data_IF_130194482863
#
_entry.id   IF_130194482863
#
_cell.length_a   1.000
_cell.length_b   1.000
_cell.length_c   1.000
_cell.angle_alpha   90.00
_cell.angle_beta   90.00
_cell.angle_gamma   90.00
#
_symmetry.space_group_name_H-M   'P 1'
#
loop_
_entity.id
_entity.type
_entity.pdbx_description
1 polymer ?
#
# COMPACT_ATOMS: atom_id res chain seq x y z
N UNK A 1 -18.18 -4.45 -5.55
CA UNK A 1 -19.60 -3.63 -4.60
C UNK A 1 -20.16 -3.37 -5.50
N UNK A 2 -19.96 -2.90 -6.86
CA UNK A 2 -20.77 -2.75 -8.12
C UNK A 2 -21.44 -3.87 -9.11
N UNK A 3 -20.81 -5.46 -8.71
CA UNK A 3 -21.21 -6.00 -9.21
C UNK A 3 -22.23 -6.59 -8.41
N UNK A 4 -22.59 -6.39 -7.13
CA UNK A 4 -23.75 -6.86 -6.21
C UNK A 4 -25.27 -6.52 -6.99
N UNK A 5 -26.05 -7.18 -6.88
CA UNK A 5 -27.33 -6.97 -7.40
C UNK A 5 -27.68 -5.42 -6.66
N UNK A 6 -28.07 -4.68 -7.29
CA UNK A 6 -29.14 -2.91 -7.01
C UNK A 6 -27.75 -2.07 -6.27
N UNK A 7 -26.30 -2.77 -6.53
CA UNK A 7 -25.74 -1.61 -6.24
C UNK A 7 -24.56 -0.55 -7.11
N UNK A 8 -24.86 -1.29 -8.53
CA UNK A 8 -24.60 -0.55 -9.78
C UNK A 8 -24.78 0.62 -9.90
N UNK A 9 -26.42 1.25 -9.35
CA UNK A 9 -27.16 2.64 -10.00
C UNK A 9 -26.38 3.21 -8.61
N UNK A 10 -25.99 3.28 -7.65
CA UNK A 10 -25.22 4.15 -6.51
C UNK A 10 -23.74 3.82 -6.07
N UNK A 11 -22.95 3.29 -7.12
CA UNK A 11 -21.90 3.16 -6.82
C UNK A 11 -20.76 3.29 -8.09
N UNK A 12 -19.84 4.12 -7.39
CA UNK A 12 -18.15 4.50 -7.88
C UNK A 12 -17.54 3.88 -7.50
N UNK A 13 -16.63 3.48 -8.71
CA UNK A 13 -15.58 2.29 -8.08
C UNK A 13 -14.74 3.33 -9.09
N UNK A 14 -13.97 3.81 -8.25
CA UNK A 14 -12.50 4.62 -8.27
C UNK A 14 -11.55 3.33 -8.28
N UNK A 15 -10.26 3.68 -9.51
CA UNK A 15 -8.98 2.93 -9.33
C UNK A 15 -7.78 3.63 -9.53
N UNK A 16 -6.32 3.17 -9.39
CA UNK A 16 -5.51 3.90 -9.93
C UNK A 16 -4.39 3.05 -10.74
N UNK A 17 -4.20 3.23 -11.78
CA UNK A 17 -3.13 2.86 -12.85
C UNK A 17 -1.46 2.89 -12.05
N UNK A 18 -1.47 3.54 -11.17
CA UNK A 18 -0.07 4.04 -10.51
C UNK A 18 0.61 2.62 -9.89
N UNK A 19 0.06 1.71 -9.50
CA UNK A 19 0.63 0.36 -8.76
C UNK A 19 0.84 -0.92 -9.42
N UNK A 20 -0.24 -0.77 -10.42
CA UNK A 20 -0.41 -1.78 -11.27
C UNK A 20 0.44 -2.06 -12.77
N UNK A 21 0.83 -0.76 -12.96
CA UNK A 21 2.18 -0.31 -14.25
C UNK A 21 3.18 0.42 -13.49
N UNK A 22 3.60 0.35 -12.35
CA UNK A 22 4.57 1.09 -11.97
C UNK A 22 4.67 2.54 -12.23
N UNK A 23 3.55 3.11 -12.35
CA UNK A 23 3.44 4.51 -12.82
C UNK A 23 3.32 5.32 -12.18
N UNK A 24 3.59 5.42 -10.86
CA UNK A 24 3.17 6.41 -9.65
C UNK A 24 3.04 7.76 -9.67
N UNK A 25 4.03 8.17 -10.33
CA UNK A 25 4.69 9.42 -11.31
C UNK A 25 3.70 10.41 -12.12
N UNK A 26 2.96 9.00 -12.76
CA UNK A 26 2.28 9.61 -14.32
C UNK A 26 0.62 10.21 -13.72
N UNK A 27 0.24 9.85 -12.00
CA UNK A 27 -1.19 10.37 -11.72
C UNK A 27 -1.91 10.03 -12.42
N UNK A 28 -2.24 8.87 -12.99
CA UNK A 28 -3.39 8.24 -13.63
C UNK A 28 -4.34 7.66 -12.78
N UNK A 29 -5.68 7.53 -13.05
CA UNK A 29 -6.63 6.25 -12.53
C UNK A 29 -7.96 7.07 -13.33
N UNK A 30 -8.60 6.13 -12.64
CA UNK A 30 -10.17 6.25 -13.59
C UNK A 30 -11.47 6.11 -12.45
N UNK A 31 -12.30 6.40 -12.89
CA UNK A 31 -13.90 6.28 -12.20
C UNK A 31 -14.53 5.47 -13.08
N UNK A 32 -15.39 4.98 -12.79
CA UNK A 32 -16.85 3.78 -13.45
C UNK A 32 -17.96 4.15 -12.80
N UNK A 33 -19.12 4.70 -12.63
CA UNK A 33 -19.97 4.92 -12.72
C UNK A 33 -21.50 4.66 -13.34
N UNK A 34 -22.62 4.66 -13.08
CA UNK A 34 -23.92 4.95 -13.89
C UNK A 34 -23.71 6.31 -14.33
N UNK A 35 -23.95 6.57 -15.95
CA UNK A 35 -23.82 7.86 -16.74
C UNK A 35 -24.16 9.13 -16.25
N UNK A 36 -25.48 9.31 -15.58
CA UNK A 36 -25.78 10.20 -14.66
C UNK A 36 -24.80 10.52 -13.48
N UNK A 37 -24.56 9.80 -12.80
CA UNK A 37 -23.29 9.98 -12.12
C UNK A 37 -21.82 10.80 -12.73
N UNK A 38 -21.50 9.90 -13.55
CA UNK A 38 -20.48 10.71 -14.45
C UNK A 38 -20.33 11.64 -14.65
N UNK A 39 -21.79 12.20 -15.76
CA UNK A 39 -21.86 13.31 -16.20
C UNK A 39 -21.98 14.35 -15.26
N UNK A 40 -22.11 14.29 -14.10
CA UNK A 40 -22.16 15.08 -13.38
C UNK A 40 -20.35 15.11 -12.45
N UNK A 41 -19.71 14.03 -12.47
CA UNK A 41 -18.35 14.06 -11.79
C UNK A 41 -17.70 15.00 -13.03
N UNK A 42 -17.77 14.21 -14.10
CA UNK A 42 -17.05 15.18 -15.82
C UNK A 42 -17.03 17.01 -15.09
N UNK A 43 -18.19 17.38 -15.22
CA UNK A 43 -18.45 18.66 -14.64
C UNK A 43 -17.50 19.28 -13.86
N UNK A 44 -17.88 18.67 -12.66
CA UNK A 44 -16.32 18.82 -11.44
C UNK A 44 -14.99 19.14 -11.58
N UNK A 45 -14.78 17.52 -12.17
CA UNK A 45 -13.26 17.16 -12.50
C UNK A 45 -12.94 18.35 -13.37
N UNK A 46 -13.83 18.79 -14.78
CA UNK A 46 -13.14 19.72 -15.83
C UNK A 46 -12.77 21.15 -15.24
N UNK A 47 -13.53 21.75 -14.09
CA UNK A 47 -13.15 22.61 -13.48
C UNK A 47 -11.91 22.56 -12.34
N UNK A 48 -11.95 21.44 -11.46
CA UNK A 48 -11.09 20.99 -10.74
C UNK A 48 -9.58 20.96 -10.72
N UNK A 49 -9.15 20.05 -11.95
CA UNK A 49 -8.05 19.11 -12.98
C UNK A 49 -7.92 19.14 -14.25
N UNK A 50 -8.83 20.20 -14.82
CA UNK A 50 -8.87 19.90 -16.16
C UNK A 50 -8.57 18.88 -17.09
N UNK A 51 -8.19 17.74 -16.58
CA UNK A 51 -8.27 16.59 -17.22
C UNK A 51 -7.02 16.16 -16.74
N UNK A 52 -6.50 14.64 -17.15
CA UNK A 52 -5.64 13.59 -16.84
C UNK A 52 -3.89 14.25 -18.50
N UNK A 53 -3.07 13.71 -18.52
CA UNK A 53 -2.24 14.60 -19.11
C UNK A 53 -2.63 13.47 -20.57
N UNK A 54 -3.24 13.94 -21.34
CA UNK A 54 -3.56 13.22 -22.96
C UNK A 54 -2.52 12.21 -23.61
N UNK A 55 -1.03 12.26 -23.77
CA UNK A 55 0.44 11.19 -24.03
C UNK A 55 0.47 10.72 -22.64
N UNK A 56 0.17 10.63 -21.73
CA UNK A 56 0.15 9.57 -20.69
C UNK A 56 -0.88 8.88 -20.64
N UNK A 57 -2.00 9.33 -21.15
CA UNK A 57 -3.26 8.64 -21.24
C UNK A 57 -3.46 7.42 -22.45
N UNK A 58 -2.75 7.90 -23.67
CA UNK A 58 -2.73 7.17 -24.46
C UNK A 58 -1.33 6.06 -24.46
N UNK A 59 -0.78 6.14 -23.81
CA UNK A 59 0.47 5.60 -23.18
C UNK A 59 -0.16 4.26 -22.12
N UNK A 60 -0.99 4.68 -21.25
CA UNK A 60 -1.78 3.81 -20.24
C UNK A 60 -2.48 2.89 -21.06
N UNK A 61 -3.27 2.80 -22.37
CA UNK A 61 -4.09 2.24 -22.95
C UNK A 61 -2.74 0.92 -23.05
N UNK A 62 -1.24 1.21 -23.26
CA UNK A 62 -0.52 -0.21 -23.38
C UNK A 62 -0.92 -1.76 -22.20
N UNK A 63 -0.75 -0.69 -21.29
CA UNK A 63 -1.04 -1.28 -19.86
C UNK A 63 -2.35 -2.28 -19.81
N UNK A 64 -3.39 -1.16 -20.52
CA UNK A 64 -5.02 -1.88 -20.12
C UNK A 64 -4.76 -2.69 -21.11
N UNK A 65 -4.10 -3.54 -21.91
CA UNK A 65 -4.37 -4.10 -23.14
C UNK A 65 -3.00 -5.39 -22.75
N UNK A 66 -2.75 -5.09 -21.55
CA UNK A 66 -1.95 -6.11 -20.96
C UNK A 66 -2.58 -7.69 -21.14
N UNK A 67 -2.12 -9.00 -21.17
CA UNK A 67 -3.19 -10.25 -21.14
C UNK A 67 -3.28 -10.72 -19.73
N UNK A 68 -4.35 -11.51 -19.88
CA UNK A 68 -4.71 -11.53 -18.24
C UNK A 68 -3.33 -12.71 -17.57
N UNK A 69 -2.14 -13.17 -18.25
CA UNK A 69 -0.64 -13.60 -17.55
C UNK A 69 -0.30 -12.53 -16.97
N UNK A 70 -0.47 -11.47 -17.70
CA UNK A 70 0.37 -10.37 -16.85
C UNK A 70 -0.34 -9.80 -15.15
N UNK A 71 -1.68 -10.17 -14.95
CA UNK A 71 -1.98 -9.93 -14.04
C UNK A 71 -2.12 -11.32 -13.14
N UNK A 72 -2.10 -12.07 -13.51
CA UNK A 72 -1.58 -13.73 -12.98
C UNK A 72 -0.51 -13.13 -12.23
N UNK A 73 0.93 -14.00 -13.50
CA UNK A 73 2.26 -13.60 -12.84
C UNK A 73 2.20 -11.76 -11.51
N UNK A 74 1.95 -11.07 -11.84
CA UNK A 74 1.76 -9.80 -10.80
C UNK A 74 1.16 -10.67 -9.46
N UNK A 75 0.06 -10.68 -9.59
CA UNK A 75 -0.77 -11.21 -8.27
C UNK A 75 0.43 -12.46 -7.22
N UNK A 76 1.13 -13.39 -8.28
CA UNK A 76 1.64 -14.39 -7.75
C UNK A 76 2.99 -13.94 -7.13
N UNK A 77 3.56 -12.99 -7.76
CA UNK A 77 4.85 -12.16 -7.73
C UNK A 77 4.78 -11.24 -6.45
N UNK A 78 3.70 -10.94 -5.91
CA UNK A 78 3.15 -9.95 -4.90
C UNK A 78 2.96 -11.05 -3.96
N UNK A 79 2.28 -12.39 -4.04
CA UNK A 79 2.00 -13.56 -3.00
C UNK A 79 3.26 -13.92 -2.49
N UNK A 80 3.88 -14.07 -3.32
CA UNK A 80 5.27 -14.66 -2.82
C UNK A 80 6.38 -13.73 -2.41
N UNK A 81 6.22 -12.57 -2.44
CA UNK A 81 6.83 -11.38 -1.84
C UNK A 81 6.03 -10.92 -0.50
N UNK A 82 4.58 -11.32 -0.04
CA UNK A 82 3.54 -11.24 1.32
C UNK A 82 4.18 -12.26 1.89
N UNK A 83 4.49 -13.50 1.27
CA UNK A 83 4.26 -14.86 2.03
C UNK A 83 5.82 -14.91 2.93
N UNK A 84 7.18 -14.88 2.06
CA UNK A 84 8.51 -14.26 2.38
C UNK A 84 8.50 -13.35 3.65
N UNK A 85 8.05 -12.42 3.85
CA UNK A 85 7.84 -11.08 4.94
C UNK A 85 7.29 -11.51 5.69
N UNK A 86 5.70 -12.07 5.70
CA UNK A 86 5.15 -12.15 7.19
C UNK A 86 5.45 -13.25 7.04
N UNK A 87 5.94 -14.30 6.72
CA UNK A 87 6.74 -15.90 7.75
C UNK A 87 8.14 -15.24 8.61
N UNK A 88 8.86 -14.29 7.52
CA UNK A 88 9.71 -14.13 8.65
C UNK A 88 9.50 -12.79 9.86
N UNK A 89 8.23 -12.09 9.43
CA UNK A 89 8.04 -11.49 10.93
C UNK A 89 7.21 -12.57 12.18
N UNK A 90 6.76 -13.26 11.21
CA UNK A 90 6.27 -14.59 12.79
C UNK A 90 7.50 -14.70 13.39
N UNK A 91 8.32 -15.75 12.46
CA UNK A 91 9.34 -16.08 13.01
C UNK A 91 9.97 -15.29 14.02
N UNK A 92 10.54 -13.64 13.88
CA UNK A 92 10.86 -12.78 14.49
C UNK A 92 9.88 -12.61 15.69
N UNK A 93 8.65 -12.50 15.85
CA UNK A 93 7.01 -12.67 16.74
C UNK A 93 7.35 -11.11 16.84
N UNK A 94 6.90 -10.57 15.75
CA UNK A 94 6.50 -9.03 15.50
C UNK A 94 5.47 -9.26 15.26
N UNK A 95 4.09 -8.91 16.05
CA UNK A 95 2.75 -9.09 15.77
C UNK A 95 2.46 -8.28 14.07
N UNK A 96 1.29 -8.36 13.37
CA UNK A 96 1.14 -8.00 12.81
C UNK A 96 -0.20 -8.16 12.08
N UNK A 97 -1.07 -7.63 11.31
CA UNK A 97 -2.51 -7.76 10.55
C UNK A 97 -2.48 -8.36 9.57
N UNK A 98 -2.86 -9.82 9.37
CA UNK A 98 -2.57 -10.07 7.94
C UNK A 98 -3.42 -9.76 6.94
N UNK A 99 -2.34 -9.01 5.57
CA UNK A 99 -2.78 -8.18 4.68
C UNK A 99 -3.91 -9.03 3.42
N UNK A 100 -5.03 -8.81 3.31
CA UNK A 100 -5.66 -9.05 2.40
C UNK A 100 -5.68 -8.94 1.37
N UNK A 101 -4.79 -8.42 0.66
CA UNK A 101 -4.47 -6.99 -0.46
C UNK A 101 -3.25 -6.30 0.08
N UNK A 102 -3.52 -5.31 -1.20
CA UNK A 102 -2.18 -4.47 -1.07
C UNK A 102 -0.99 -5.42 -1.34
N UNK A 103 0.36 -4.33 -0.83
CA UNK A 103 1.65 -4.65 -0.85
C UNK A 103 2.52 -4.30 0.42
N UNK A 104 1.54 -4.79 1.67
CA UNK A 104 2.16 -3.58 2.55
C UNK A 104 1.12 -4.38 4.23
N UNK A 105 2.14 -4.34 5.43
CA UNK A 105 1.37 -5.32 6.52
C UNK A 105 1.39 -4.19 7.81
N UNK A 106 0.77 -3.92 8.64
CA UNK A 106 0.26 -3.35 9.43
C UNK A 106 1.10 -3.52 10.94
N UNK A 107 2.17 -3.43 11.23
CA UNK A 107 2.62 -4.12 12.32
C UNK A 107 2.42 -3.37 13.67
N UNK A 108 2.34 -4.42 14.48
CA UNK A 108 2.22 -3.98 16.18
C UNK A 108 3.58 -3.42 16.68
N UNK A 109 3.84 -2.83 16.47
CA UNK A 109 4.61 -2.25 17.84
C UNK A 109 4.87 -1.91 19.08
N UNK A 110 3.23 -2.07 19.71
CA UNK A 110 3.09 -1.77 21.23
C UNK A 110 4.13 -2.42 22.14
N UNK A 111 4.88 -3.52 21.71
CA UNK A 111 5.61 -4.07 22.72
C UNK A 111 7.23 -4.09 22.63
N UNK A 112 7.32 -3.34 21.82
CA UNK A 112 8.26 -2.36 21.71
C UNK A 112 8.62 -0.86 22.06
N UNK A 113 7.57 -0.34 22.32
CA UNK A 113 7.39 0.94 22.28
C UNK A 113 8.26 1.27 23.76
N UNK A 114 8.75 2.17 24.37
CA UNK A 114 9.07 2.70 25.71
C UNK A 114 8.05 3.76 26.10
N UNK A 115 7.80 3.82 27.20
CA UNK A 115 6.48 5.06 27.59
C UNK A 115 6.90 5.63 27.42
N UNK A 116 5.21 6.65 26.89
CA UNK A 116 5.67 7.83 26.12
C UNK A 116 6.25 8.36 25.30
N UNK A 117 6.59 7.21 24.16
CA UNK A 117 7.16 7.00 23.01
C UNK A 117 6.32 7.15 21.82
N UNK A 118 6.38 8.07 21.10
CA UNK A 118 5.63 8.38 19.46
C UNK A 118 6.08 7.14 18.70
N UNK A 119 5.25 6.52 17.90
CA UNK A 119 5.56 5.52 16.67
C UNK A 119 6.24 6.29 15.47
N UNK A 120 5.98 8.15 16.04
CA UNK A 120 6.82 8.88 14.92
C UNK A 120 8.52 8.46 15.67
N UNK A 121 8.89 8.85 16.50
CA UNK A 121 10.27 8.71 17.37
C UNK A 121 10.63 7.68 16.74
N UNK A 122 9.76 6.09 17.44
CA UNK A 122 9.97 5.61 17.18
C UNK A 122 10.02 4.64 15.73
N UNK A 123 9.93 5.26 14.88
CA UNK A 123 10.27 5.27 12.96
C UNK A 123 11.22 5.75 12.80
N UNK A 124 11.61 6.98 13.45
CA UNK A 124 13.12 7.60 13.33
C UNK A 124 14.06 6.71 13.85
N UNK A 125 14.22 6.47 15.14
CA UNK A 125 15.27 5.74 15.42
C UNK A 125 15.22 4.25 15.32
N UNK A 126 14.39 3.60 15.11
CA UNK A 126 14.19 1.94 14.07
C UNK A 126 14.89 2.31 12.45
N UNK A 127 14.85 3.21 11.98
CA UNK A 127 15.35 3.56 10.57
C UNK A 127 16.89 3.91 10.98
N UNK A 128 17.21 4.64 12.24
CA UNK A 128 18.52 5.40 12.36
C UNK A 128 19.62 3.36 12.86
N UNK A 129 18.90 2.74 14.01
CA UNK A 129 19.54 2.06 14.75
C UNK A 129 19.21 0.83 14.06
N UNK A 130 18.02 0.36 13.32
CA UNK A 130 18.19 -0.67 13.33
C UNK A 130 18.46 -0.77 11.61
N UNK A 131 18.48 0.20 10.93
CA UNK A 131 18.33 0.63 9.05
C UNK A 131 17.06 -0.16 8.38
N UNK A 132 16.10 0.15 9.11
CA UNK A 132 14.73 -0.54 8.38
C UNK A 132 13.40 0.75 8.62
N UNK A 133 13.23 1.32 7.48
CA UNK A 133 12.33 2.43 7.52
C UNK A 133 10.91 1.81 7.65
N UNK A 134 9.82 2.40 8.10
CA UNK A 134 8.67 2.00 8.26
C UNK A 134 7.61 3.60 8.30
N UNK A 135 6.53 3.54 7.90
CA UNK A 135 5.33 4.54 8.35
C UNK A 135 4.71 4.61 9.58
N UNK A 136 5.09 5.81 10.49
CA UNK A 136 4.11 5.58 11.43
C UNK A 136 2.73 5.56 11.11
N UNK A 137 1.51 4.90 12.12
CA UNK A 137 0.52 4.56 11.84
C UNK A 137 -0.25 5.77 12.19
N UNK A 138 -0.14 6.71 13.20
CA UNK A 138 -0.86 7.38 13.20
C UNK A 138 -0.96 9.00 11.61
N UNK A 139 -0.39 8.52 10.97
CA UNK A 139 -0.67 9.11 9.67
C UNK A 139 -1.68 8.76 8.69
N UNK A 140 -2.35 7.23 9.33
CA UNK A 140 -3.51 6.96 8.99
C UNK A 140 -4.54 6.71 9.71
N UNK A 141 -5.02 7.16 10.80
CA UNK A 141 -5.80 6.70 11.51
C UNK A 141 -6.25 8.52 11.75
N UNK A 142 -7.83 8.69 11.98
CA UNK A 142 -8.00 9.84 12.88
C UNK A 142 -8.14 9.26 14.62
N UNK A 143 -8.10 8.14 14.79
CA UNK A 143 -8.08 7.97 15.98
C UNK A 143 -6.37 8.02 16.51
N UNK A 144 -6.07 7.87 17.62
CA UNK A 144 -4.85 7.81 18.72
C UNK A 144 -4.50 6.07 18.65
N UNK A 145 -3.83 6.13 17.36
CA UNK A 145 -3.47 4.81 17.12
C UNK A 145 -1.91 4.78 16.55
N UNK A 146 -0.81 4.93 17.86
CA UNK A 146 0.48 4.94 17.93
C UNK A 146 1.02 4.19 18.49
N UNK A 147 0.50 2.36 17.99
CA UNK A 147 1.42 1.05 18.33
C UNK A 147 1.45 0.94 16.92
N UNK A 148 0.83 1.07 15.81
CA UNK A 148 0.62 0.36 14.74
C UNK A 148 2.24 1.10 13.54
N UNK A 149 2.51 0.31 12.40
CA UNK A 149 3.68 0.92 11.96
C UNK A 149 3.26 0.12 10.54
N UNK A 150 3.35 1.09 9.46
CA UNK A 150 3.35 -0.01 8.06
C UNK A 150 4.58 0.05 7.58
N UNK A 151 5.04 -1.13 7.17
CA UNK A 151 5.72 -1.77 6.92
C UNK A 151 5.49 -2.42 5.26
N UNK A 152 6.01 -2.04 4.11
CA UNK A 152 5.98 -2.63 2.67
C UNK A 152 6.86 -3.82 2.34
N UNK A 153 6.57 -4.70 1.66
CA UNK A 153 7.33 -5.75 1.03
C UNK A 153 6.99 -6.27 -0.04
N UNK A 154 7.08 -5.04 -0.95
CA UNK A 154 7.60 -4.46 -2.53
C UNK A 154 8.51 -4.30 -2.98
N UNK A 155 9.41 -5.44 -2.76
CA UNK A 155 11.03 -5.56 -2.48
C UNK A 155 11.43 -6.52 -3.24
N UNK A 156 13.07 -6.56 -3.68
CA UNK A 156 13.38 -7.95 -4.32
C UNK A 156 13.61 -8.49 -2.82
N UNK A 157 13.88 -10.05 -3.01
CA UNK A 157 13.66 -10.88 -1.90
C UNK A 157 14.82 -11.29 -1.09
N UNK A 158 16.22 -10.36 -1.69
CA UNK A 158 17.64 -9.96 -0.97
C UNK A 158 17.33 -8.95 0.34
N UNK A 159 16.31 -7.74 -0.29
CA UNK A 159 16.39 -6.85 0.92
C UNK A 159 15.16 -6.58 1.52
N UNK A 160 14.29 -8.34 1.45
CA UNK A 160 13.16 -8.87 2.46
C UNK A 160 14.07 -9.40 3.39
N UNK A 161 14.62 -10.34 3.02
CA UNK A 161 15.61 -11.22 4.21
C UNK A 161 16.51 -10.31 4.91
N UNK A 162 17.27 -9.72 4.46
CA UNK A 162 18.20 -8.56 4.95
C UNK A 162 17.15 -7.31 5.95
N UNK A 163 16.51 -7.16 5.41
CA UNK A 163 15.01 -6.32 6.73
C UNK A 163 14.95 -7.17 7.51
N UNK A 164 14.50 -8.90 7.28
CA UNK A 164 14.15 -9.86 8.32
C UNK A 164 15.07 -9.92 9.46
N UNK A 165 16.28 -9.69 8.57
CA UNK A 165 17.55 -10.21 9.83
C UNK A 165 17.79 -8.80 10.57
N UNK A 166 17.90 -7.45 9.87
CA UNK A 166 17.98 -6.70 10.99
C UNK A 166 17.01 -6.46 11.81
N UNK A 167 15.51 -6.98 11.13
CA UNK A 167 14.34 -6.47 12.16
C UNK A 167 13.92 -7.42 13.48
N UNK A 168 15.15 -8.62 13.08
CA UNK A 168 15.35 -9.92 14.34
C UNK A 168 15.98 -9.29 15.78
N UNK A 169 16.79 -7.64 15.79
CA UNK A 169 17.73 -7.60 16.56
C UNK A 169 17.08 -5.92 16.92
N UNK A 170 16.20 -6.05 16.59
CA UNK A 170 14.93 -5.12 17.30
C UNK A 170 14.80 -4.79 18.55
N UNK A 171 15.07 -6.10 19.13
CA UNK A 171 14.65 -5.62 20.74
C UNK A 171 16.03 -5.10 21.35
N UNK A 172 17.16 -5.46 20.59
CA UNK A 172 17.97 -5.15 21.47
C UNK A 172 19.07 -3.97 20.85
N UNK A 173 18.67 -3.53 19.69
CA UNK A 173 19.17 -2.16 19.02
C UNK A 173 18.46 -0.91 19.94
N UNK A 174 17.08 -1.45 19.95
CA UNK A 174 16.38 0.02 20.51
C UNK A 174 16.21 0.15 22.00
N UNK A 175 16.87 -0.87 22.58
CA UNK A 175 17.03 -0.58 24.04
C UNK A 175 17.88 0.50 24.68
#
# INVERSE_FOLDING_TARGET
>A
MNSLPGMWERTVSCSSLSKTYSITGWRLGYAIAPKPIMDRIKQYHDFNTVGAPSPLMEAAVVGLDMPDSYYKEFGDHYAHMKKLFTDGLKQIGIPFTDPQGAYFVLADIGPYLRKGESDVDFCLEMAEKVGVACVPGTSFFNENVNNIVRVHFAKKDETLYEALDRLSHLKEKMR
#
